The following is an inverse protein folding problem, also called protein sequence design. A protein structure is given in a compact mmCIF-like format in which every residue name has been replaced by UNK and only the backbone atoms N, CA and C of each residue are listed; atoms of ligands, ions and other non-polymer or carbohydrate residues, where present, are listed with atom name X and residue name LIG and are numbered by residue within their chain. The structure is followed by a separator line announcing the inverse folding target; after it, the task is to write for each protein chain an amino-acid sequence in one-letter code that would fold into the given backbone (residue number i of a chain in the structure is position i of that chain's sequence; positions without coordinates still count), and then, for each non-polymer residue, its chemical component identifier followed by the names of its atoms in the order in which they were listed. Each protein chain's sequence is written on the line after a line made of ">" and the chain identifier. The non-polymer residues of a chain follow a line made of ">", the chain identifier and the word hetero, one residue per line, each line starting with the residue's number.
data_IF_624017301941
#
_entry.id   IF_624017301941
#
_cell.length_a   1.000
_cell.length_b   1.000
_cell.length_c   1.000
_cell.angle_alpha   90.00
_cell.angle_beta   90.00
_cell.angle_gamma   90.00
#
_symmetry.space_group_name_H-M   'P 1'
#
loop_
_entity.id
_entity.type
_entity.pdbx_description
1 polymer ?
#
# COMPACT_ATOMS: atom_id res chain seq x y z
N UNK A 1 -17.91 20.58 -5.64
CA UNK A 1 -18.20 19.23 -5.80
C UNK A 1 -16.64 18.55 -4.91
N UNK A 2 -17.08 17.40 -4.64
CA UNK A 2 -15.84 16.67 -4.19
C UNK A 2 -14.56 16.22 -4.86
N UNK A 3 -13.61 16.57 -5.05
CA UNK A 3 -12.59 16.28 -6.17
C UNK A 3 -12.03 15.15 -5.52
N UNK A 4 -11.80 14.93 -4.80
CA UNK A 4 -11.51 12.73 -4.18
C UNK A 4 -12.12 11.76 -3.68
N UNK A 5 -12.25 10.46 -3.83
CA UNK A 5 -12.74 9.71 -3.78
C UNK A 5 -11.99 9.09 -2.84
N UNK A 6 -11.95 8.67 -1.51
CA UNK A 6 -11.15 7.42 -1.00
C UNK A 6 -11.48 6.21 -0.70
N UNK A 7 -11.09 5.34 -1.10
CA UNK A 7 -11.62 3.62 -0.38
C UNK A 7 -11.00 3.37 0.89
N UNK A 8 -11.64 3.15 1.82
CA UNK A 8 -10.87 2.76 3.03
C UNK A 8 -11.38 0.68 3.12
N UNK A 9 -10.01 0.39 3.13
CA UNK A 9 -10.22 -1.36 3.15
C UNK A 9 -9.96 -1.58 4.72
N UNK A 10 -11.26 -2.50 4.62
CA UNK A 10 -11.35 -3.77 6.10
C UNK A 10 -11.58 -4.70 5.86
N UNK A 11 -11.08 -5.74 6.93
CA UNK A 11 -11.11 -6.99 7.15
C UNK A 11 -12.74 -7.15 8.12
N UNK A 12 -13.36 -6.31 8.82
CA UNK A 12 -14.21 -6.45 10.06
C UNK A 12 -15.15 -5.00 9.45
N UNK A 13 -16.74 -5.83 9.70
CA UNK A 13 -18.25 -5.05 9.33
C UNK A 13 -18.31 -4.05 10.20
N UNK A 14 -17.62 -4.12 11.72
CA UNK A 14 -17.96 -3.38 12.55
C UNK A 14 -17.34 -1.70 12.20
N UNK A 15 -16.19 -1.77 11.26
CA UNK A 15 -15.60 -0.56 11.04
C UNK A 15 -16.45 0.17 9.99
N UNK A 16 -17.65 -0.06 9.06
CA UNK A 16 -18.45 0.50 8.13
C UNK A 16 -18.86 1.61 8.92
N UNK A 17 -19.38 1.86 9.39
CA UNK A 17 -19.89 3.32 10.38
C UNK A 17 -19.60 4.08 10.56
N UNK A 18 -17.96 3.71 11.05
CA UNK A 18 -16.83 4.79 11.25
C UNK A 18 -16.17 5.14 10.01
N UNK A 19 -16.06 4.83 9.16
CA UNK A 19 -15.33 4.65 7.54
C UNK A 19 -16.31 5.85 7.21
N UNK A 20 -17.65 5.55 7.61
CA UNK A 20 -18.82 6.32 6.89
C UNK A 20 -18.44 7.97 7.35
N UNK A 21 -18.43 7.98 8.78
CA UNK A 21 -18.31 8.95 9.73
C UNK A 21 -16.91 9.89 8.93
N UNK A 22 -16.00 9.20 8.80
CA UNK A 22 -14.47 10.12 7.96
C UNK A 22 -14.93 10.18 6.50
N UNK A 23 -16.16 10.37 6.08
CA UNK A 23 -16.40 10.21 4.68
C UNK A 23 -15.59 10.02 3.65
N UNK A 24 -14.97 9.06 4.18
CA UNK A 24 -14.46 7.81 3.11
C UNK A 24 -15.88 6.49 2.64
N UNK A 25 -14.83 5.83 1.99
CA UNK A 25 -16.14 4.85 0.69
C UNK A 25 -15.39 3.32 1.59
N UNK A 26 -16.39 3.04 2.39
CA UNK A 26 -15.74 1.40 2.97
C UNK A 26 -15.70 0.23 1.93
N UNK A 27 -14.70 -0.47 2.03
CA UNK A 27 -14.39 -0.85 1.31
C UNK A 27 -14.29 -2.70 1.85
N UNK A 28 -15.48 -3.63 2.21
CA UNK A 28 -15.42 -4.89 2.56
C UNK A 28 -14.39 -5.97 2.17
N UNK A 29 -13.43 -6.62 2.42
CA UNK A 29 -12.60 -7.76 2.47
C UNK A 29 -12.97 -8.81 2.85
N UNK A 30 -12.34 -10.10 2.49
CA UNK A 30 -12.07 -11.13 2.68
C UNK A 30 -13.36 -12.25 3.04
N UNK A 31 -13.31 -13.15 4.06
CA UNK A 31 -14.85 -13.64 3.76
C UNK A 31 -15.78 -13.21 4.31
N UNK A 32 -15.68 -11.91 5.54
CA UNK A 32 -17.04 -11.68 6.49
C UNK A 32 -17.66 -10.74 5.95
N UNK A 33 -19.39 -11.20 6.16
CA UNK A 33 -20.54 -10.38 5.73
C UNK A 33 -20.67 -8.82 5.92
N UNK A 34 -20.51 -7.83 4.83
CA UNK A 34 -20.96 -6.95 4.87
C UNK A 34 -22.07 -5.79 4.38
N UNK A 35 -22.12 -4.90 4.59
CA UNK A 35 -24.19 -4.48 4.48
C UNK A 35 -23.99 -4.15 2.53
N UNK A 36 -25.16 -4.03 1.92
CA UNK A 36 -25.15 -3.55 0.78
C UNK A 36 -24.80 -2.25 0.45
N UNK A 37 -24.32 -1.40 1.73
CA UNK A 37 -23.50 -0.26 1.38
C UNK A 37 -22.27 0.01 1.23
N UNK A 38 -21.43 -1.12 1.42
CA UNK A 38 -20.08 -1.76 1.81
C UNK A 38 -20.00 -2.08 0.17
N UNK A 39 -18.74 -1.26 -0.77
CA UNK A 39 -18.20 -1.49 -1.46
C UNK A 39 -17.66 -3.21 -1.20
N UNK A 40 -17.08 -4.12 -2.13
CA UNK A 40 -16.72 -5.31 -2.02
C UNK A 40 -16.34 -6.08 -3.47
N UNK A 41 -14.95 -6.33 -3.23
CA UNK A 41 -14.30 -7.19 -4.01
C UNK A 41 -15.36 -8.61 -4.82
N UNK A 42 -15.97 -8.91 -4.25
CA UNK A 42 -17.17 -10.45 -4.16
C UNK A 42 -17.71 -10.47 -5.58
N UNK A 43 -18.18 -9.02 -6.19
CA UNK A 43 -19.51 -9.19 -7.59
C UNK A 43 -18.85 -9.02 -8.52
N UNK A 44 -19.20 -9.30 -9.10
CA UNK A 44 -19.07 -9.31 -10.60
C UNK A 44 -18.06 -10.29 -11.55
N UNK A 45 -17.08 -9.88 -11.78
CA UNK A 45 -15.52 -10.27 -12.59
C UNK A 45 -14.89 -9.87 -11.42
N UNK A 46 -13.75 -11.04 -10.96
CA UNK A 46 -12.99 -10.95 -9.33
C UNK A 46 -12.15 -12.11 -9.15
N UNK A 47 -11.59 -11.79 -8.56
CA UNK A 47 -10.68 -12.95 -7.52
C UNK A 47 -10.24 -12.70 -6.21
N UNK A 48 -11.80 -11.98 -5.49
CA UNK A 48 -11.89 -12.38 -4.05
C UNK A 48 -11.05 -13.85 -3.73
N UNK A 49 -11.48 -14.82 -4.24
CA UNK A 49 -11.52 -15.98 -3.96
C UNK A 49 -9.43 -16.40 -3.40
N UNK A 50 -8.44 -15.36 -4.11
CA UNK A 50 -7.00 -15.43 -4.25
C UNK A 50 -7.08 -14.10 -2.89
N UNK A 51 -7.69 -13.61 -2.18
CA UNK A 51 -7.58 -12.34 -1.39
C UNK A 51 -6.32 -12.73 0.03
N UNK A 52 -6.48 -13.93 0.23
CA UNK A 52 -5.33 -14.71 1.22
C UNK A 52 -3.70 -14.89 0.50
N UNK A 53 -3.50 -14.70 -0.63
CA UNK A 53 -2.78 -14.57 -1.35
C UNK A 53 -2.12 -13.16 -1.46
N UNK A 54 -3.25 -12.33 -1.68
CA UNK A 54 -3.21 -10.66 -2.80
C UNK A 54 -3.44 -9.85 -1.99
N UNK A 55 -4.12 -10.22 -0.89
CA UNK A 55 -4.82 -8.96 -0.07
C UNK A 55 -5.49 -8.15 -0.83
N UNK A 56 -5.21 -6.84 -0.40
CA UNK A 56 -5.56 -5.53 -1.14
C UNK A 56 -6.09 -5.84 -2.06
N UNK A 57 -4.96 -6.07 -3.43
CA UNK A 57 -4.99 -6.15 -4.92
C UNK A 57 -6.20 -7.01 -5.22
N UNK A 58 -6.69 -7.91 -4.89
CA UNK A 58 -8.22 -8.34 -5.27
C UNK A 58 -9.28 -7.07 -5.09
N UNK A 59 -9.25 -6.29 -4.20
CA UNK A 59 -10.11 -5.10 -4.64
C UNK A 59 -9.67 -3.79 -5.57
N UNK A 60 -8.31 -4.00 -5.98
CA UNK A 60 -8.09 -3.33 -6.98
C UNK A 60 -8.04 -3.87 -8.60
N UNK A 61 -7.92 -5.02 -8.31
CA UNK A 61 -8.43 -6.07 -9.54
C UNK A 61 -10.26 -5.71 -10.22
N UNK A 62 -10.86 -5.50 -9.11
CA UNK A 62 -12.27 -5.52 -8.93
C UNK A 62 -12.03 -3.92 -9.56
N UNK A 63 -11.60 -3.23 -9.21
CA UNK A 63 -11.96 -1.84 -9.32
C UNK A 63 -11.43 -1.45 -10.55
N UNK A 64 -10.28 -2.11 -11.55
CA UNK A 64 -10.12 -1.99 -12.47
C UNK A 64 -11.45 -2.54 -13.29
N UNK A 65 -11.44 -4.13 -13.29
CA UNK A 65 -12.50 -4.66 -13.99
C UNK A 65 -14.00 -4.12 -14.32
N UNK A 66 -14.43 -3.77 -12.95
CA UNK A 66 -16.07 -3.09 -12.83
C UNK A 66 -16.24 -1.57 -12.59
N UNK A 67 -15.18 -0.99 -11.86
CA UNK A 67 -15.85 0.33 -11.49
C UNK A 67 -14.55 1.18 -11.86
N UNK A 68 -13.87 1.31 -12.42
CA UNK A 68 -13.07 2.42 -12.80
C UNK A 68 -13.88 3.76 -13.42
N UNK A 69 -14.54 3.39 -14.81
CA UNK A 69 -15.45 4.01 -15.31
C UNK A 69 -16.45 4.73 -14.08
N UNK A 70 -16.76 4.22 -12.80
CA UNK A 70 -17.76 4.87 -12.03
C UNK A 70 -17.48 5.80 -11.77
N UNK A 71 -15.44 6.25 -11.19
CA UNK A 71 -15.19 7.01 -10.38
C UNK A 71 -15.07 8.52 -11.68
N UNK A 72 -16.14 9.55 -10.90
CA UNK A 72 -16.48 10.59 -10.93
C UNK A 72 -15.78 11.63 -10.74
N UNK A 73 -14.77 11.34 -9.61
CA UNK A 73 -13.45 12.14 -9.43
C UNK A 73 -12.09 12.20 -9.65
N UNK A 74 -11.65 13.79 -9.95
CA UNK A 74 -10.27 13.53 -10.17
C UNK A 74 -9.25 12.81 -9.70
N UNK A 75 -9.46 13.02 -8.27
CA UNK A 75 -8.55 12.19 -7.04
C UNK A 75 -9.36 10.93 -6.86
N UNK A 76 -8.28 9.40 -6.68
CA UNK A 76 -8.79 8.33 -5.86
C UNK A 76 -7.51 8.48 -4.80
N UNK A 77 -7.80 7.52 -4.03
CA UNK A 77 -7.18 7.44 -3.30
C UNK A 77 -7.67 5.91 -2.01
N UNK A 78 -6.13 5.12 -1.58
CA UNK A 78 -6.46 4.17 -1.10
C UNK A 78 -5.84 3.56 0.37
N UNK A 79 -6.78 3.96 1.14
CA UNK A 79 -6.52 3.56 2.26
C UNK A 79 -6.92 2.20 3.48
N UNK A 80 -6.19 1.98 4.64
CA UNK A 80 -6.86 0.08 5.12
C UNK A 80 -7.52 1.35 6.39
N UNK A 81 -8.52 1.07 6.72
CA UNK A 81 -8.41 0.92 8.59
C UNK A 81 -7.24 0.56 9.53
N UNK A 82 -7.39 1.74 9.93
CA UNK A 82 -6.14 2.36 10.88
C UNK A 82 -5.38 3.03 10.49
N UNK A 83 -5.28 3.30 9.28
CA UNK A 83 -3.41 3.80 8.58
C UNK A 83 -4.56 4.79 7.45
N UNK A 84 -4.32 5.74 7.81
CA UNK A 84 -5.18 7.62 6.94
C UNK A 84 -3.79 8.53 6.15
N UNK A 85 -4.25 8.98 5.70
CA UNK A 85 -3.52 10.37 4.68
C UNK A 85 -4.10 11.56 5.77
N UNK A 86 -3.51 12.49 5.91
CA UNK A 86 -3.15 12.83 7.19
C UNK A 86 -2.92 14.41 6.83
N UNK A 87 -3.31 15.59 6.67
CA UNK A 87 -2.94 17.05 6.33
C UNK A 87 -1.64 17.50 6.42
N UNK A 88 -1.26 17.43 7.41
CA UNK A 88 0.18 18.01 8.05
C UNK A 88 0.70 16.72 9.25
N UNK A 89 2.36 16.34 9.56
CA UNK A 89 3.05 15.81 10.22
C UNK A 89 2.00 16.08 11.50
N UNK A 90 1.41 15.11 12.20
CA UNK A 90 0.46 14.78 13.83
C UNK A 90 2.01 15.18 15.15
N UNK A 91 1.85 16.20 15.72
CA UNK A 91 2.40 15.96 16.77
C UNK A 91 2.11 15.67 18.20
N UNK A 92 0.51 15.25 18.26
CA UNK A 92 0.02 14.78 18.96
C UNK A 92 -0.05 13.12 19.70
N UNK A 93 0.12 12.94 20.67
CA UNK A 93 0.17 11.60 21.23
C UNK A 93 -0.85 10.84 21.80
N UNK A 94 -2.13 11.53 21.44
CA UNK A 94 -3.11 10.77 21.41
C UNK A 94 -4.20 10.95 19.73
N UNK A 95 -4.08 10.42 19.17
CA UNK A 95 -5.35 10.43 18.49
C UNK A 95 -6.49 9.39 18.32
N UNK A 96 -7.79 9.80 18.68
CA UNK A 96 -9.15 9.21 18.84
C UNK A 96 -9.91 9.14 17.66
N UNK A 97 -10.86 8.48 17.24
CA UNK A 97 -11.51 8.24 16.16
C UNK A 97 -12.70 9.93 16.17
N UNK A 98 -12.57 10.97 17.04
CA UNK A 98 -13.28 12.10 17.66
C UNK A 98 -12.67 13.21 16.44
N UNK A 99 -11.37 13.35 17.33
CA UNK A 99 -10.30 14.22 16.34
C UNK A 99 -9.78 13.82 15.01
N UNK A 100 -9.87 12.74 14.30
CA UNK A 100 -9.11 12.45 13.42
C UNK A 100 -9.99 13.03 12.07
N UNK A 101 -11.24 13.02 12.09
CA UNK A 101 -12.39 13.98 11.49
C UNK A 101 -11.50 15.32 10.89
N UNK A 102 -10.85 15.68 11.55
CA UNK A 102 -10.31 16.98 11.37
C UNK A 102 -8.94 16.94 10.52
N UNK A 103 -8.23 16.25 11.01
CA UNK A 103 -6.93 15.66 10.36
C UNK A 103 -6.90 15.26 9.33
N UNK A 104 -7.85 14.38 8.39
CA UNK A 104 -7.83 14.04 7.77
C UNK A 104 -7.80 14.56 5.85
N UNK A 105 -7.26 13.84 4.92
CA UNK A 105 -7.03 14.46 3.75
C UNK A 105 -8.64 14.16 3.11
N UNK A 106 -8.96 15.46 2.70
CA UNK A 106 -10.74 14.76 2.46
C UNK A 106 -11.07 15.77 1.29
N UNK A 107 -9.53 16.46 0.54
CA UNK A 107 -9.93 17.70 -0.48
C UNK A 107 -8.24 17.41 -1.08
N UNK A 108 -8.34 17.11 -2.68
CA UNK A 108 -6.91 17.74 -2.74
C UNK A 108 -7.06 18.99 -3.04
N UNK A 109 -5.99 20.12 -2.80
CA UNK A 109 -5.81 21.30 -2.95
C UNK A 109 -5.17 21.54 -3.81
N UNK A 110 -5.04 22.82 -4.98
CA UNK A 110 -4.26 23.39 -6.08
C UNK A 110 -2.94 23.14 -6.02
N UNK A 111 -2.34 23.35 -4.70
CA UNK A 111 -0.99 23.20 -4.07
C UNK A 111 -0.63 21.50 -4.77
N UNK A 112 -1.29 20.45 -4.23
CA UNK A 112 -0.79 19.09 -4.98
C UNK A 112 -0.88 18.68 -6.54
N UNK A 113 -1.80 19.84 -7.03
CA UNK A 113 -2.61 19.51 -8.73
C UNK A 113 -1.65 19.38 -8.99
N UNK A 114 -0.03 20.01 -9.22
CA UNK A 114 1.45 19.56 -10.24
C UNK A 114 1.88 18.00 -9.51
N UNK A 115 1.11 17.08 -8.80
CA UNK A 115 1.46 15.72 -8.54
C UNK A 115 0.94 14.93 -9.26
N UNK A 116 0.97 13.65 -9.55
CA UNK A 116 0.34 12.96 -10.43
C UNK A 116 0.08 11.74 -9.12
N UNK A 117 0.75 11.84 -8.11
CA UNK A 117 0.11 10.39 -7.11
C UNK A 117 1.21 11.22 -5.57
N UNK A 118 0.12 11.09 -4.33
CA UNK A 118 0.48 11.52 -2.97
C UNK A 118 1.07 10.09 -2.21
N UNK A 119 2.27 9.24 -1.98
CA UNK A 119 2.72 8.63 -1.26
C UNK A 119 2.44 8.60 0.16
N UNK A 120 2.44 7.48 0.91
CA UNK A 120 2.91 7.94 2.40
C UNK A 120 4.06 7.87 2.58
N UNK A 121 4.43 8.20 4.15
CA UNK A 121 5.98 8.44 4.42
C UNK A 121 7.20 7.29 3.68
N UNK A 122 8.27 7.34 3.77
CA UNK A 122 9.67 6.06 3.26
C UNK A 122 9.61 5.48 4.71
N UNK A 123 9.50 4.55 4.40
CA UNK A 123 10.39 3.18 5.46
C UNK A 123 11.66 3.05 5.33
N UNK A 124 12.36 3.56 6.06
CA UNK A 124 13.91 3.49 5.90
C UNK A 124 14.31 2.11 6.41
N UNK A 125 14.85 1.30 5.59
CA UNK A 125 15.21 -0.44 6.39
C UNK A 125 16.85 -0.04 6.67
N UNK A 126 17.84 1.33 6.71
CA UNK A 126 19.08 1.48 7.23
C UNK A 126 18.90 1.52 8.93
N UNK A 127 17.42 1.84 9.39
CA UNK A 127 17.61 2.27 10.64
C UNK A 127 16.45 0.80 11.35
N UNK A 128 16.93 -0.25 10.75
CA UNK A 128 16.23 -1.66 10.91
C UNK A 128 17.08 -1.91 12.23
N UNK A 129 16.28 -2.26 13.66
CA UNK A 129 17.60 -2.38 14.76
C UNK A 129 18.26 -3.69 14.43
N UNK A 130 19.44 -3.79 14.29
CA UNK A 130 20.44 -5.02 13.94
C UNK A 130 19.99 -5.95 14.82
N UNK A 131 19.74 -5.66 16.38
CA UNK A 131 19.48 -6.80 17.29
C UNK A 131 18.54 -7.84 16.92
N UNK A 132 17.01 -7.11 16.78
CA UNK A 132 16.36 -8.11 15.48
C UNK A 132 16.83 -8.84 14.72
N UNK A 133 17.43 -8.15 13.55
CA UNK A 133 17.89 -9.14 12.63
C UNK A 133 18.65 -10.33 13.18
N UNK A 134 19.58 -9.99 14.01
CA UNK A 134 20.75 -10.64 14.47
C UNK A 134 20.13 -11.59 15.09
N UNK A 135 18.72 -11.88 16.37
CA UNK A 135 18.22 -12.70 16.88
C UNK A 135 17.62 -13.23 15.59
N UNK A 136 17.06 -13.50 15.06
CA UNK A 136 16.42 -14.67 13.58
C UNK A 136 16.90 -14.45 12.39
N UNK A 137 18.47 -14.57 12.58
CA UNK A 137 19.04 -14.50 10.94
C UNK A 137 20.55 -14.54 11.32
N UNK A 138 21.01 -14.97 12.65
CA UNK A 138 22.73 -15.01 13.00
C UNK A 138 23.34 -15.84 11.98
N UNK A 139 22.89 -16.72 11.13
CA UNK A 139 24.18 -17.54 10.47
C UNK A 139 24.03 -16.73 9.05
N UNK A 140 23.23 -15.97 8.69
CA UNK A 140 23.45 -14.94 7.27
C UNK A 140 24.48 -13.79 7.84
N UNK A 141 24.65 -13.21 8.93
CA UNK A 141 25.34 -12.61 9.41
C UNK A 141 27.09 -13.01 9.47
N UNK A 142 27.25 -14.45 9.64
CA UNK A 142 28.31 -15.09 10.14
C UNK A 142 28.86 -15.52 8.19
N UNK A 143 27.79 -15.74 7.64
CA UNK A 143 28.11 -15.25 6.11
C UNK A 143 28.79 -14.21 5.94
N UNK A 144 27.90 -13.21 5.73
CA UNK A 144 28.25 -11.84 5.62
C UNK A 144 28.75 -10.43 6.65
N UNK A 145 29.30 -10.57 7.03
CA UNK A 145 30.09 -9.71 8.45
C UNK A 145 29.92 -8.41 7.87
N UNK A 146 30.28 -7.97 6.46
CA UNK A 146 30.34 -6.84 5.92
C UNK A 146 28.84 -6.01 6.17
N UNK A 147 27.71 -6.56 6.17
CA UNK A 147 26.76 -6.12 6.11
C UNK A 147 26.41 -5.40 7.69
N UNK A 148 26.87 -5.69 8.55
CA UNK A 148 26.86 -5.37 10.35
C UNK A 148 27.35 -3.79 9.82
N UNK A 149 28.93 -3.61 9.15
CA UNK A 149 29.12 -2.42 9.36
C UNK A 149 28.90 -1.70 8.10
N UNK A 150 28.45 -1.59 6.92
CA UNK A 150 28.23 -0.73 6.15
C UNK A 150 26.34 -1.03 5.92
N UNK A 151 25.98 0.67 6.50
CA UNK A 151 24.40 0.92 6.16
C UNK A 151 23.90 0.91 4.82
N UNK A 152 24.77 1.44 3.88
CA UNK A 152 24.90 1.08 2.22
C UNK A 152 24.09 -0.42 1.78
N UNK A 153 24.79 -1.13 2.88
CA UNK A 153 24.68 -2.27 2.09
C UNK A 153 23.34 -3.48 2.73
N UNK A 154 22.78 -2.67 3.66
CA UNK A 154 21.58 -2.56 4.08
C UNK A 154 20.06 -2.22 3.36
N UNK A 155 20.18 -2.54 1.97
CA UNK A 155 19.05 -1.84 0.96
C UNK A 155 17.94 -3.02 1.07
N UNK A 156 17.04 -2.66 0.23
CA UNK A 156 15.39 -3.65 0.12
C UNK A 156 15.38 -5.02 -0.08
N UNK A 157 16.77 -5.45 -1.07
CA UNK A 157 16.87 -6.79 -1.18
C UNK A 157 17.25 -7.55 -0.17
N UNK A 158 18.12 -6.86 0.45
CA UNK A 158 19.07 -7.49 1.96
C UNK A 158 17.44 -7.49 3.02
N UNK A 159 16.97 -6.71 2.94
CA UNK A 159 16.24 -6.38 4.18
C UNK A 159 14.71 -7.66 3.74
N UNK A 160 14.61 -7.65 2.20
CA UNK A 160 13.75 -9.00 1.99
C UNK A 160 14.24 -10.35 2.22
N UNK A 161 15.30 -10.42 1.53
CA UNK A 161 15.72 -11.62 1.74
C UNK A 161 15.88 -12.42 3.46
N UNK A 162 15.48 -11.43 4.65
CA UNK A 162 16.20 -11.54 5.84
C UNK A 162 14.48 -12.06 6.24
N UNK A 163 13.54 -11.55 5.63
CA UNK A 163 12.08 -11.89 6.31
C UNK A 163 11.41 -12.75 5.56
N UNK A 164 11.75 -12.68 4.06
CA UNK A 164 11.15 -13.67 3.49
C UNK A 164 11.98 -15.10 2.86
N UNK A 165 12.93 -15.07 2.69
CA UNK A 165 13.85 -16.16 2.32
C UNK A 165 14.95 -15.68 1.37
N UNK A 166 15.61 -16.18 1.39
CA UNK A 166 17.28 -15.38 0.27
C UNK A 166 16.47 -16.51 -0.87
N UNK A 167 16.71 -15.99 -1.89
CA UNK A 167 16.65 -15.80 -3.56
C UNK A 167 14.59 -15.60 -3.75
N UNK A 168 14.01 -15.83 -3.25
CA UNK A 168 12.54 -15.12 -3.43
C UNK A 168 12.47 -14.40 -4.28
N UNK A 169 12.86 -13.36 -3.29
CA UNK A 169 12.63 -11.88 -4.14
C UNK A 169 13.49 -12.22 -6.02
N UNK A 170 14.88 -12.78 -5.70
CA UNK A 170 14.77 -13.13 -7.30
C UNK A 170 14.11 -14.15 -8.45
N UNK A 171 13.11 -14.73 -7.95
CA UNK A 171 12.44 -15.90 -8.31
C UNK A 171 11.19 -15.25 -8.36
N UNK A 172 10.50 -14.13 -7.65
CA UNK A 172 9.66 -13.11 -7.94
C UNK A 172 9.76 -12.49 -8.84
N UNK A 173 11.29 -11.46 -9.02
CA UNK A 173 11.50 -10.72 -10.12
C UNK A 173 11.58 -11.14 -11.63
N UNK A 174 11.69 -12.83 -11.44
CA UNK A 174 11.99 -13.62 -12.66
C UNK A 174 10.59 -13.83 -13.35
N UNK A 175 9.29 -13.20 -12.39
CA UNK A 175 8.40 -13.60 -13.51
C UNK A 175 7.59 -12.60 -14.33
N UNK A 176 8.37 -11.30 -13.95
CA UNK A 176 8.10 -10.03 -14.41
C UNK A 176 8.17 -9.93 -15.40
N UNK A 177 7.51 -9.18 -16.46
CA UNK A 177 7.59 -8.30 -17.82
C UNK A 177 9.31 -8.14 -17.54
N UNK A 178 9.79 -8.39 -19.08
CA UNK A 178 11.31 -8.07 -19.59
C UNK A 178 11.87 -6.65 -19.41
N UNK A 179 10.58 -5.79 -19.59
CA UNK A 179 10.19 -4.33 -19.40
C UNK A 179 10.85 -3.77 -17.73
N UNK A 180 10.23 -4.68 -16.92
CA UNK A 180 9.99 -4.02 -15.65
C UNK A 180 10.99 -4.73 -14.74
N UNK A 181 11.92 -6.14 -15.65
CA UNK A 181 12.71 -7.25 -14.51
C UNK A 181 14.24 -5.73 -13.89
N UNK A 182 14.73 -5.31 -14.99
CA UNK A 182 15.56 -4.59 -14.95
C UNK A 182 15.85 -3.47 -13.26
N UNK A 183 14.65 -2.82 -14.40
CA UNK A 183 14.18 -1.49 -13.32
C UNK A 183 14.05 -1.66 -11.85
N UNK A 184 12.84 -3.24 -11.38
CA UNK A 184 12.77 -3.53 -10.25
C UNK A 184 13.75 -4.32 -9.88
N UNK A 185 14.91 -4.62 -10.45
CA UNK A 185 16.16 -5.47 -9.61
C UNK A 185 16.59 -4.41 -9.21
N UNK A 186 17.18 -3.46 -10.35
CA UNK A 186 17.93 -2.16 -9.39
C UNK A 186 17.52 -1.49 -8.78
N UNK A 187 16.32 -1.32 -8.36
CA UNK A 187 15.54 -0.63 -7.25
C UNK A 187 15.76 -1.15 -6.08
N UNK A 188 15.41 -2.51 -5.98
CA UNK A 188 15.62 -3.17 -4.59
C UNK A 188 16.87 -3.25 -4.30
N UNK A 189 18.41 -3.31 -5.38
CA UNK A 189 19.61 -3.28 -4.89
C UNK A 189 20.50 -2.21 -4.47
N UNK A 190 19.80 -1.19 -4.65
CA UNK A 190 20.16 0.22 -4.80
C UNK A 190 19.72 1.31 -3.80
N UNK A 191 18.19 0.84 -4.06
CA UNK A 191 17.27 1.80 -2.79
C UNK A 191 17.41 1.15 -1.40
N UNK A 192 16.99 1.99 -0.11
CA UNK A 192 17.19 1.83 1.55
C UNK A 192 15.61 2.41 2.10
N UNK A 193 15.11 3.05 1.43
CA UNK A 193 13.67 3.13 1.63
C UNK A 193 12.74 2.92 0.48
N UNK A 194 11.31 2.42 1.23
CA UNK A 194 10.44 2.31 0.29
C UNK A 194 9.18 3.19 1.22
N UNK A 195 7.59 2.80 0.44
CA UNK A 195 6.57 3.45 0.81
C UNK A 195 5.87 1.97 1.22
N UNK A 196 5.96 1.57 2.62
CA UNK A 196 5.26 0.78 2.92
C UNK A 196 3.71 0.65 2.95
N UNK A 197 3.00 -0.57 2.11
CA UNK A 197 1.34 -0.68 2.59
C UNK A 197 1.19 0.12 1.20
N UNK A 198 -0.11 -0.74 0.36
CA UNK A 198 -0.51 -0.09 -0.64
C UNK A 198 -1.72 1.26 -0.54
N UNK A 199 -1.08 2.11 0.20
CA UNK A 199 -1.69 2.98 0.25
C UNK A 199 -0.89 4.44 -0.60
N UNK A 200 -2.15 4.93 -1.41
CA UNK A 200 -1.64 5.83 -2.75
C UNK A 200 -2.65 6.97 -2.39
N UNK A 201 -3.02 8.14 -2.84
CA UNK A 201 -3.83 9.05 -3.64
C UNK A 201 -2.94 9.18 -4.65
N UNK A 202 -3.95 9.42 -6.20
CA UNK A 202 -3.46 9.44 -7.64
C UNK A 202 -4.30 9.99 -8.58
N UNK A 203 -4.22 10.83 -8.95
CA UNK A 203 -5.35 11.20 -10.23
C UNK A 203 -5.60 10.17 -10.70
N UNK A 204 -6.91 9.67 -10.85
CA UNK A 204 -8.07 8.59 -11.46
C UNK A 204 -7.39 8.46 -12.88
N UNK A 205 -7.11 9.01 -13.52
CA UNK A 205 -6.62 8.77 -15.24
C UNK A 205 -5.14 7.91 -15.30
N UNK A 206 -4.35 7.88 -13.90
CA UNK A 206 -3.35 7.09 -13.95
C UNK A 206 -3.88 5.74 -13.59
N UNK A 207 -4.97 5.63 -12.91
CA UNK A 207 -5.13 4.28 -12.54
C UNK A 207 -5.08 3.30 -13.60
N UNK A 208 -5.62 3.60 -14.75
CA UNK A 208 -6.15 2.79 -16.18
C UNK A 208 -4.16 2.04 -16.12
N UNK A 209 -3.35 2.91 -16.71
CA UNK A 209 -1.92 2.43 -16.64
C UNK A 209 -1.28 1.46 -15.64
N UNK A 210 -1.23 2.16 -14.40
CA UNK A 210 -1.37 1.06 -13.41
C UNK A 210 -2.14 -0.28 -12.92
N UNK A 211 -3.38 -0.40 -13.47
CA UNK A 211 -2.92 -1.33 -13.23
C UNK A 211 -3.33 -2.07 -14.59
N UNK A 212 -2.40 -1.82 -15.61
CA UNK A 212 -2.80 -2.54 -16.72
C UNK A 212 -0.76 -2.67 -16.78
N UNK A 213 -0.12 -2.42 -15.57
CA UNK A 213 1.22 -2.82 -15.49
C UNK A 213 1.33 -4.06 -14.26
N UNK A 214 0.16 -4.17 -13.39
CA UNK A 214 0.33 -4.67 -12.16
C UNK A 214 -1.06 -6.38 -12.47
N UNK A 215 -1.86 -5.58 -13.12
CA UNK A 215 -2.48 -7.04 -13.74
C UNK A 215 -2.25 -7.10 -15.37
N UNK A 216 -0.91 -8.18 -16.04
CA UNK A 216 -1.01 -8.49 -17.06
C UNK A 216 -2.26 -9.59 -17.57
#
# INVERSE_FOLDING_TARGET
>A
MKNISIFCLTLNPEHEKLIEKLSYIPVGLGEKIFSNKCLSDKSELNISNKNLNYGEYTFHYWIWKNYLNKINTTWVGFCQYRKFFVKSKILEDKIDFDNLDNILIKEINYKNENFDCILGNKFSVEDYKISKIIKHHFLDFLLNPKTLFSKKKRNLKFHFDIFHGKGNLDLAIDLLDESNKEDFRNFMNKETAFNPHNMFICKTEILKNYYEVIFP
#
